data_IF_962336485666
#
_entry.id   IF_962336485666
#
_cell.length_a   1.000
_cell.length_b   1.000
_cell.length_c   1.000
_cell.angle_alpha   90.00
_cell.angle_beta   90.00
_cell.angle_gamma   90.00
#
_symmetry.space_group_name_H-M   'P 1'
#
loop_
_entity.id
_entity.type
_entity.pdbx_description
1 polymer ?
#
# COMPACT_ATOMS: atom_id res chain seq x y z
N UNK A 1 23.70 14.41 -13.41
CA UNK A 1 22.91 14.23 -12.24
C UNK A 1 21.65 14.03 -13.34
N UNK A 2 21.12 12.90 -13.78
CA UNK A 2 19.88 12.66 -14.25
C UNK A 2 18.61 12.71 -13.47
N UNK A 3 17.55 14.10 -13.71
CA UNK A 3 16.48 14.02 -12.70
C UNK A 3 15.51 13.09 -13.41
N UNK A 4 15.37 12.09 -12.54
CA UNK A 4 13.92 11.46 -12.44
C UNK A 4 12.86 12.25 -13.01
N UNK A 5 12.11 11.42 -14.15
CA UNK A 5 11.31 12.50 -14.67
C UNK A 5 9.96 12.13 -14.31
N UNK A 6 10.32 11.40 -13.37
CA UNK A 6 8.70 11.18 -12.60
C UNK A 6 8.15 12.10 -11.44
N UNK A 7 9.72 12.87 -10.73
CA UNK A 7 9.71 13.94 -9.69
C UNK A 7 8.44 15.06 -10.27
N UNK A 8 7.81 15.14 -8.82
CA UNK A 8 5.97 16.06 -9.24
C UNK A 8 5.46 15.96 -10.52
N UNK A 9 5.19 14.85 -10.47
CA UNK A 9 4.12 14.53 -11.52
C UNK A 9 3.16 13.87 -11.06
N UNK A 10 1.56 15.01 -11.16
CA UNK A 10 0.64 14.53 -10.81
C UNK A 10 -0.53 13.58 -10.99
N UNK A 11 -0.66 12.81 -10.16
CA UNK A 11 -1.64 11.62 -10.68
C UNK A 11 -3.25 12.13 -10.01
N UNK A 12 -4.29 11.92 -10.50
CA UNK A 12 -5.50 12.04 -9.93
C UNK A 12 -6.35 10.38 -9.71
N UNK A 13 -6.51 11.07 -8.30
CA UNK A 13 -7.53 9.17 -7.58
C UNK A 13 -8.91 9.59 -8.05
N UNK A 14 -9.39 7.73 -7.86
CA UNK A 14 -10.98 8.18 -8.04
C UNK A 14 -11.71 9.00 -7.41
N UNK A 15 -11.33 9.70 -5.75
CA UNK A 15 -11.63 10.41 -4.95
C UNK A 15 -11.79 11.63 -5.52
N UNK A 16 -11.09 12.26 -6.48
CA UNK A 16 -10.62 13.13 -7.27
C UNK A 16 -9.26 14.38 -6.33
N UNK A 17 -9.05 13.27 -5.55
CA UNK A 17 -7.61 13.90 -4.87
C UNK A 17 -6.25 13.75 -5.69
N UNK A 18 -5.46 14.90 -5.70
CA UNK A 18 -4.51 15.06 -6.48
C UNK A 18 -3.16 14.51 -5.79
N UNK A 19 -2.14 13.60 -6.51
CA UNK A 19 -1.24 13.02 -5.77
C UNK A 19 -0.24 13.90 -6.48
N UNK A 20 0.98 14.00 -5.65
CA UNK A 20 2.19 14.61 -6.59
C UNK A 20 3.59 13.57 -5.87
N UNK A 21 3.61 12.90 -6.79
CA UNK A 21 4.89 12.07 -6.62
C UNK A 21 6.15 12.80 -6.34
N UNK A 22 6.53 12.18 -5.32
CA UNK A 22 8.07 13.07 -4.47
C UNK A 22 9.08 12.26 -4.14
N UNK A 23 8.86 10.73 -5.07
CA UNK A 23 9.99 9.97 -4.48
C UNK A 23 9.69 8.40 -4.84
N UNK A 24 10.73 7.83 -6.52
CA UNK A 24 10.15 6.85 -6.92
C UNK A 24 11.34 5.17 -5.90
N UNK A 25 10.05 5.16 -5.45
CA UNK A 25 10.90 3.82 -4.23
C UNK A 25 10.92 2.59 -4.96
N UNK A 26 10.58 2.31 -6.25
CA UNK A 26 10.67 1.37 -7.46
C UNK A 26 9.92 1.74 -8.54
N UNK A 27 10.96 1.32 -9.31
CA UNK A 27 10.86 0.95 -10.92
C UNK A 27 11.11 0.40 -11.36
N UNK A 28 10.64 -0.64 -11.74
CA UNK A 28 11.13 -2.15 -12.90
C UNK A 28 10.14 -2.45 -14.16
N UNK A 29 10.71 -2.43 -15.41
CA UNK A 29 10.17 -2.11 -16.46
C UNK A 29 9.47 -3.89 -16.80
N UNK A 30 10.18 -5.30 -16.50
CA UNK A 30 9.80 -6.32 -16.57
C UNK A 30 9.86 -6.94 -15.69
N UNK A 31 8.98 -7.62 -15.33
CA UNK A 31 7.51 -7.43 -14.93
C UNK A 31 7.55 -6.02 -14.50
N UNK A 32 6.26 -4.98 -14.32
CA UNK A 32 5.86 -4.11 -14.11
C UNK A 32 5.77 -4.00 -12.87
N UNK A 33 6.75 -3.34 -12.03
CA UNK A 33 6.78 -2.78 -11.11
C UNK A 33 6.99 -1.08 -10.46
N UNK A 34 5.91 -0.64 -9.95
CA UNK A 34 6.07 0.84 -9.67
C UNK A 34 5.55 0.96 -8.22
N UNK A 35 6.23 1.81 -7.22
CA UNK A 35 6.03 1.97 -6.04
C UNK A 35 6.45 3.81 -5.99
N UNK A 36 5.59 4.63 -5.71
CA UNK A 36 6.14 5.64 -5.98
C UNK A 36 5.19 6.27 -4.13
N UNK A 37 6.19 7.10 -3.73
CA UNK A 37 6.04 7.74 -2.21
C UNK A 37 5.28 9.52 -2.95
N UNK A 38 4.20 9.62 -2.58
CA UNK A 38 3.44 10.99 -3.27
C UNK A 38 3.02 11.80 -1.89
N UNK A 39 2.36 13.13 -1.85
CA UNK A 39 1.68 13.93 -0.86
C UNK A 39 0.49 14.27 -1.85
N UNK A 40 -0.47 14.40 -0.80
CA UNK A 40 -1.85 15.73 -0.67
C UNK A 40 -2.18 15.51 0.31
N UNK A 41 -2.80 16.86 0.46
CA UNK A 41 -3.04 17.38 1.47
C UNK A 41 -2.53 17.42 2.97
N UNK A 42 -1.25 17.68 2.41
CA UNK A 42 -0.37 17.79 4.01
C UNK A 42 0.33 15.96 4.09
N UNK A 43 -0.43 15.25 3.53
CA UNK A 43 -0.19 13.81 4.06
C UNK A 43 0.61 12.86 3.07
N UNK A 44 1.15 11.29 3.64
CA UNK A 44 1.67 10.66 2.51
C UNK A 44 1.49 9.85 2.33
N UNK A 45 1.53 9.29 1.11
CA UNK A 45 0.98 8.22 0.62
C UNK A 45 1.82 7.49 -0.47
N UNK A 46 1.53 6.19 -0.87
CA UNK A 46 2.38 5.21 -0.99
C UNK A 46 1.28 4.89 -2.72
N UNK A 47 1.60 4.87 -3.61
CA UNK A 47 1.24 4.65 -5.15
C UNK A 47 2.08 3.29 -5.19
N UNK A 48 1.09 2.13 -5.21
CA UNK A 48 1.74 1.18 -6.38
C UNK A 48 1.06 0.61 -6.95
N UNK A 49 1.81 -0.12 -8.07
CA UNK A 49 0.81 -0.44 -9.41
C UNK A 49 0.69 -1.50 -9.21
N UNK A 50 -0.60 -2.36 -9.74
CA UNK A 50 -1.07 -3.62 -9.61
C UNK A 50 -1.56 -3.72 -10.58
N UNK A 51 -1.20 -5.03 -11.43
CA UNK A 51 -1.55 -5.37 -12.57
C UNK A 51 -2.59 -5.40 -12.80
N UNK A 52 -3.20 -5.61 -14.20
CA UNK A 52 -4.50 -4.89 -14.80
C UNK A 52 -5.24 -5.93 -14.72
N UNK A 53 -4.87 -7.40 -14.58
CA UNK A 53 -5.28 -8.63 -14.52
C UNK A 53 -5.95 -9.01 -13.33
N UNK A 54 -5.13 -8.26 -12.27
CA UNK A 54 -5.86 -8.93 -10.88
C UNK A 54 -6.38 -7.24 -10.31
N UNK A 55 -6.72 -5.92 -11.04
CA UNK A 55 -7.14 -4.62 -10.53
C UNK A 55 -8.44 -4.73 -10.16
N UNK A 56 -9.59 -5.30 -10.98
CA UNK A 56 -10.73 -5.35 -10.48
C UNK A 56 -10.54 -6.25 -9.60
N UNK A 57 -10.27 -7.67 -9.40
CA UNK A 57 -10.45 -8.55 -7.81
C UNK A 57 -9.84 -7.84 -6.78
N UNK A 58 -8.71 -7.35 -7.06
CA UNK A 58 -8.16 -6.66 -5.75
C UNK A 58 -8.88 -5.37 -5.29
N UNK A 59 -9.73 -4.68 -6.08
CA UNK A 59 -10.86 -3.65 -6.02
C UNK A 59 -12.11 -4.37 -5.29
N UNK A 60 -12.01 -5.13 -5.47
CA UNK A 60 -13.27 -6.46 -4.69
C UNK A 60 -13.25 -6.49 -3.48
N UNK A 61 -11.93 -7.09 -3.60
CA UNK A 61 -11.60 -7.74 -1.97
C UNK A 61 -11.30 -6.40 -1.18
N UNK A 62 -10.65 -5.16 -1.48
CA UNK A 62 -10.87 -4.64 -1.10
C UNK A 62 -12.20 -3.60 -0.29
N UNK A 63 -13.27 -3.65 -1.41
CA UNK A 63 -14.47 -3.15 -1.18
C UNK A 63 -15.26 -3.90 0.19
N UNK A 64 -15.00 -5.72 0.04
CA UNK A 64 -15.49 -6.36 0.81
C UNK A 64 -15.17 -6.39 2.40
N UNK A 65 -13.47 -6.09 2.38
CA UNK A 65 -13.15 -5.59 3.78
C UNK A 65 -13.36 -4.24 4.02
N UNK A 66 -13.86 -3.11 3.43
CA UNK A 66 -13.69 -2.01 4.33
C UNK A 66 -15.03 -1.80 5.05
N UNK A 67 -15.07 -1.70 5.96
CA UNK A 67 -15.47 -1.08 7.48
C UNK A 67 -15.85 -2.43 7.57
N UNK A 68 -14.84 -3.98 7.45
CA UNK A 68 -15.30 -5.46 7.84
C UNK A 68 -14.19 -5.42 8.68
N UNK A 69 -13.09 -5.37 8.27
CA UNK A 69 -11.53 -5.67 8.75
C UNK A 69 -11.41 -4.11 9.71
N UNK A 70 -10.02 -4.74 10.28
CA UNK A 70 -9.57 -3.40 10.95
C UNK A 70 -8.01 -3.17 11.09
N UNK A 71 -7.46 -4.55 10.60
CA UNK A 71 -5.78 -5.06 10.70
C UNK A 71 -5.18 -4.78 8.94
N UNK A 72 -6.37 -4.96 8.31
CA UNK A 72 -5.55 -5.11 6.84
C UNK A 72 -5.14 -3.44 6.24
N UNK A 73 -4.63 -3.55 6.00
CA UNK A 73 -4.11 -2.16 5.05
C UNK A 73 -4.85 -2.48 3.90
N UNK A 74 -5.92 -1.63 3.76
CA UNK A 74 -6.42 -1.47 2.68
C UNK A 74 -6.21 0.10 1.98
N UNK A 75 -6.15 0.31 0.40
CA UNK A 75 -6.43 1.48 -0.53
C UNK A 75 -7.61 2.33 -0.10
N UNK A 76 -6.99 3.59 -0.21
CA UNK A 76 -7.65 4.12 0.32
C UNK A 76 -8.43 5.60 -0.51
N UNK A 77 -7.56 4.71 -1.81
CA UNK A 77 -7.90 5.48 -3.61
C UNK A 77 -7.33 4.69 -4.28
N UNK A 78 -8.00 5.06 -5.40
CA UNK A 78 -7.20 3.73 -7.10
C UNK A 78 -7.17 5.16 -7.85
N UNK A 79 -6.29 4.54 -8.61
CA UNK A 79 -5.95 5.66 -10.02
C UNK A 79 -5.89 4.76 -11.09
N UNK A 80 -7.04 4.23 -11.86
CA UNK A 80 -7.34 3.26 -12.56
C UNK A 80 -7.17 3.24 -13.97
N UNK A 81 -6.50 4.81 -14.62
CA UNK A 81 -5.86 5.07 -15.80
C UNK A 81 -4.28 4.63 -15.63
N UNK A 82 -3.68 4.48 -14.48
CA UNK A 82 -2.38 4.49 -14.04
C UNK A 82 -2.34 2.80 -13.53
N UNK A 83 -3.33 2.06 -13.44
CA UNK A 83 -3.55 0.77 -12.61
C UNK A 83 -3.23 0.77 -11.09
N UNK A 84 -3.07 1.78 -10.58
CA UNK A 84 -2.61 2.00 -9.21
C UNK A 84 -3.23 2.07 -8.20
N UNK A 85 -3.32 1.24 -6.67
CA UNK A 85 -3.57 1.45 -5.87
C UNK A 85 -2.75 2.60 -4.62
N UNK A 86 -3.80 3.65 -3.93
CA UNK A 86 -3.53 4.04 -3.21
C UNK A 86 -3.65 3.70 -1.32
N UNK A 87 -2.50 3.74 -1.26
CA UNK A 87 -2.46 3.72 0.18
C UNK A 87 -1.72 4.87 1.37
N UNK A 88 -2.47 4.76 2.45
CA UNK A 88 -1.67 6.01 3.73
C UNK A 88 0.18 5.44 3.55
N UNK A 89 1.12 6.37 3.95
CA UNK A 89 2.39 5.86 4.10
C UNK A 89 2.42 5.43 5.30
N UNK A 90 3.13 4.59 5.77
CA UNK A 90 3.76 4.34 7.16
C UNK A 90 5.08 4.53 6.95
N UNK A 91 5.26 5.68 8.29
CA UNK A 91 6.59 5.98 8.67
C UNK A 91 7.82 4.84 8.78
N UNK A 92 7.62 3.50 9.03
CA UNK A 92 8.15 2.49 9.31
C UNK A 92 7.49 1.30 8.65
N UNK A 93 9.10 0.52 8.10
CA UNK A 93 8.24 -1.21 7.75
C UNK A 93 8.39 -1.93 8.67
N UNK A 94 7.66 -2.90 8.84
CA UNK A 94 7.74 -4.12 9.47
C UNK A 94 9.20 -4.74 9.65
N UNK A 95 9.60 -4.99 8.77
CA UNK A 95 10.83 -5.21 8.61
C UNK A 95 12.24 -4.41 9.25
N UNK A 96 12.04 -2.92 8.90
CA UNK A 96 12.64 -2.47 9.91
C UNK A 96 12.61 -1.83 11.47
N UNK A 97 11.41 -2.28 11.84
CA UNK A 97 11.05 -2.27 13.35
C UNK A 97 11.66 -3.98 13.68
N UNK A 98 11.85 -4.67 12.85
CA UNK A 98 12.68 -6.00 13.78
C UNK A 98 13.76 -5.91 13.72
N UNK A 99 14.42 -5.20 12.77
CA UNK A 99 15.51 -4.63 13.24
C UNK A 99 16.28 -3.71 14.14
N UNK A 100 15.31 -3.22 15.16
CA UNK A 100 15.58 -2.46 16.21
C UNK A 100 15.72 -3.47 17.03
N UNK A 101 15.97 -2.71 18.16
CA UNK A 101 16.25 -3.67 19.85
C UNK A 101 14.59 -3.26 20.36
N UNK A 102 13.35 -3.86 20.20
CA UNK A 102 12.06 -3.25 20.52
C UNK A 102 11.97 -4.38 22.35
N UNK A 103 11.37 -3.65 22.92
CA UNK A 103 10.87 -4.36 24.28
C UNK A 103 9.88 -5.34 23.93
N UNK A 104 10.08 -6.79 24.54
CA UNK A 104 9.46 -7.45 23.86
C UNK A 104 8.09 -7.46 23.98
N UNK A 105 7.50 -6.76 24.79
CA UNK A 105 6.00 -6.26 25.15
C UNK A 105 5.27 -5.50 23.77
N UNK A 106 5.91 -4.90 22.86
CA UNK A 106 6.04 -4.42 21.71
C UNK A 106 6.09 -5.04 20.70
N UNK A 107 7.05 -6.15 20.74
CA UNK A 107 7.44 -7.36 19.76
C UNK A 107 5.71 -7.94 20.11
N UNK A 108 5.67 -8.09 20.85
CA UNK A 108 3.87 -9.01 21.14
C UNK A 108 3.32 -8.41 20.33
N UNK A 109 2.88 -7.26 20.90
CA UNK A 109 1.61 -6.32 20.30
C UNK A 109 1.73 -6.47 18.78
N UNK A 110 2.73 -6.17 18.23
CA UNK A 110 2.98 -6.62 16.47
C UNK A 110 2.18 -7.45 16.37
N UNK A 111 2.97 -8.48 16.78
CA UNK A 111 2.51 -10.11 16.16
C UNK A 111 0.84 -10.13 16.36
N UNK A 112 0.31 -10.05 17.98
CA UNK A 112 -0.81 -10.11 17.72
C UNK A 112 -1.54 -9.13 16.80
N UNK A 113 -1.15 -8.24 16.55
CA UNK A 113 -1.92 -7.19 15.15
C UNK A 113 -2.04 -7.64 13.90
N UNK A 114 -0.77 -8.56 13.42
CA UNK A 114 -0.80 -8.99 12.35
C UNK A 114 -0.71 -10.30 12.30
N UNK A 115 -1.19 -11.00 12.99
CA UNK A 115 -2.16 -12.62 13.48
C UNK A 115 -3.73 -11.83 13.14
N UNK A 116 -4.47 -11.04 13.93
CA UNK A 116 -5.15 -10.58 13.82
C UNK A 116 -5.81 -10.08 12.50
N UNK A 117 -5.11 -9.93 11.71
CA UNK A 117 -5.72 -8.91 9.96
C UNK A 117 -5.48 -10.42 9.42
N UNK A 118 -4.41 -11.32 9.78
CA UNK A 118 -4.58 -12.38 8.75
C UNK A 118 -5.78 -13.17 9.05
N UNK A 119 -6.30 -13.69 10.21
CA UNK A 119 -7.98 -14.00 10.57
C UNK A 119 -8.84 -13.33 10.16
N UNK A 120 -8.89 -12.03 10.48
CA UNK A 120 -9.31 -10.77 9.67
C UNK A 120 -10.10 -11.41 7.93
N UNK A 121 -8.81 -11.65 7.45
CA UNK A 121 -8.75 -11.93 5.69
C UNK A 121 -9.16 -13.63 5.54
N UNK A 122 -8.72 -14.23 6.36
CA UNK A 122 -9.53 -16.11 6.22
C UNK A 122 -10.94 -16.05 6.58
N UNK A 123 -11.10 -14.99 7.83
CA UNK A 123 -13.07 -15.05 8.05
C UNK A 123 -13.70 -14.32 6.28
N UNK A 124 -12.74 -13.95 5.76
CA UNK A 124 -13.28 -13.10 3.96
C UNK A 124 -12.80 -14.70 3.10
N UNK A 125 -12.42 -15.43 3.24
CA UNK A 125 -11.80 -16.47 2.28
C UNK A 125 -10.86 -15.80 1.25
N UNK A 126 -10.21 -14.61 1.72
CA UNK A 126 -9.33 -14.66 1.20
C UNK A 126 -7.92 -15.32 2.06
N UNK A 127 -7.04 -15.76 0.81
CA UNK A 127 -5.15 -16.21 1.13
C UNK A 127 -4.76 -15.07 0.90
N UNK A 128 -4.11 -14.85 1.97
CA UNK A 128 -2.78 -13.77 1.72
C UNK A 128 -1.61 -14.70 0.98
N UNK A 129 -1.43 -13.99 -0.51
CA UNK A 129 -0.19 -15.01 -1.25
C UNK A 129 1.22 -14.67 -1.26
N UNK A 130 1.46 -13.63 -1.04
CA UNK A 130 2.36 -13.07 -1.02
C UNK A 130 3.15 -12.67 0.63
N UNK A 131 3.88 -13.14 1.12
CA UNK A 131 4.71 -12.72 2.67
C UNK A 131 6.29 -12.54 1.94
N UNK A 132 6.66 -11.48 2.16
CA UNK A 132 7.96 -10.91 2.03
C UNK A 132 8.49 -10.30 3.04
#
# INVERSE_FOLDING_TARGET
MSRNPLLSTQYTGLSGRIYTIEHVLQEDVSPPRHVYRASADGHKFILNYIHPVNFENLQDVNNRLRGNASHVCLAVDTIPDKSMFVFKHFADHLLTLAQKDLPLIVIKRILKKVLTGIAELHDWDIVHTESK
#
